data_IF_484601563222
#
_entry.id   IF_484601563222
#
_cell.length_a   1.000
_cell.length_b   1.000
_cell.length_c   1.000
_cell.angle_alpha   90.00
_cell.angle_beta   90.00
_cell.angle_gamma   90.00
#
_symmetry.space_group_name_H-M   'P 1'
#
loop_
_entity.id
_entity.type
_entity.pdbx_description
1 polymer ?
#
# COMPACT_ATOMS: atom_id res chain seq x y z
N UNK A 1 -28.63 5.26 -36.95
CA UNK A 1 -27.02 5.54 -36.50
C UNK A 1 -26.74 6.27 -35.08
N UNK A 2 -27.40 6.73 -34.55
CA UNK A 2 -27.02 7.70 -33.08
C UNK A 2 -27.11 7.18 -32.03
N UNK A 3 -27.66 6.02 -31.61
CA UNK A 3 -27.77 5.10 -30.41
C UNK A 3 -26.51 4.21 -30.27
N UNK A 4 -26.06 3.89 -31.20
CA UNK A 4 -24.77 2.92 -31.31
C UNK A 4 -23.52 4.03 -30.64
N UNK A 5 -23.06 4.68 -30.62
CA UNK A 5 -21.83 5.50 -30.10
C UNK A 5 -22.26 5.45 -28.28
N UNK A 6 -23.15 6.14 -27.68
CA UNK A 6 -23.47 5.87 -26.34
C UNK A 6 -23.57 4.40 -25.73
N UNK A 7 -23.81 3.54 -26.41
CA UNK A 7 -24.07 2.21 -26.31
C UNK A 7 -22.20 1.34 -25.81
N UNK A 8 -21.78 1.92 -27.10
CA UNK A 8 -20.15 1.35 -27.07
C UNK A 8 -19.38 2.13 -26.08
N UNK A 9 -19.43 3.49 -25.90
CA UNK A 9 -18.98 4.39 -24.57
C UNK A 9 -19.49 3.76 -23.06
N UNK A 10 -20.85 3.38 -23.24
CA UNK A 10 -21.19 2.61 -21.72
C UNK A 10 -20.43 1.54 -21.27
N UNK A 11 -20.21 0.70 -22.89
CA UNK A 11 -19.75 -0.79 -22.75
C UNK A 11 -18.38 -0.36 -22.13
N UNK A 12 -17.68 0.20 -23.19
CA UNK A 12 -16.18 0.65 -22.40
C UNK A 12 -16.24 1.02 -21.24
N UNK A 13 -16.88 2.15 -20.62
CA UNK A 13 -16.52 2.23 -19.37
C UNK A 13 -17.53 0.91 -17.94
N UNK A 14 -18.23 0.47 -18.48
CA UNK A 14 -18.27 -1.11 -17.81
C UNK A 14 -17.22 -1.89 -17.57
N UNK A 15 -16.54 -2.02 -18.84
CA UNK A 15 -15.09 -3.07 -18.53
C UNK A 15 -13.92 -2.35 -17.87
N UNK A 16 -13.96 -1.25 -17.97
CA UNK A 16 -13.31 -0.44 -17.33
C UNK A 16 -13.28 -0.25 -15.79
N UNK A 17 -14.75 -0.19 -15.59
CA UNK A 17 -14.96 -0.14 -14.19
C UNK A 17 -14.68 -1.86 -13.63
N UNK A 18 -14.87 -2.80 -14.49
CA UNK A 18 -14.75 -4.15 -13.86
C UNK A 18 -13.41 -4.46 -13.72
N UNK A 19 -12.60 -3.91 -14.49
CA UNK A 19 -11.01 -4.41 -14.31
C UNK A 19 -10.70 -3.66 -12.98
N UNK A 20 -11.15 -2.37 -12.88
CA UNK A 20 -10.77 -1.83 -12.01
C UNK A 20 -11.12 -2.11 -10.42
N UNK A 21 -12.33 -2.58 -10.41
CA UNK A 21 -12.60 -3.80 -9.23
C UNK A 21 -12.31 -4.95 -9.13
N UNK A 22 -12.29 -6.03 -10.26
CA UNK A 22 -11.15 -7.01 -10.11
C UNK A 22 -9.82 -7.17 -10.01
N UNK A 23 -9.34 -5.75 -10.29
CA UNK A 23 -7.51 -5.16 -9.40
C UNK A 23 -7.93 -5.08 -8.23
N UNK A 24 -8.59 -4.46 -7.45
CA UNK A 24 -8.76 -4.11 -6.02
C UNK A 24 -8.88 -5.64 -5.10
N UNK A 25 -9.78 -6.33 -5.87
CA UNK A 25 -10.62 -7.62 -5.22
C UNK A 25 -9.05 -8.81 -5.91
N UNK A 26 -8.62 -8.90 -6.75
CA UNK A 26 -7.55 -9.88 -6.98
C UNK A 26 -6.15 -9.36 -6.17
N UNK A 27 -5.69 -7.90 -6.08
CA UNK A 27 -4.92 -7.71 -5.31
C UNK A 27 -5.09 -7.74 -3.63
N UNK A 28 -5.09 -9.10 -3.35
CA UNK A 28 -5.21 -9.13 -1.98
C UNK A 28 -4.83 -8.59 -1.01
N UNK A 29 -5.48 -7.64 -0.09
CA UNK A 29 -5.66 -7.12 1.24
C UNK A 29 -4.28 -7.77 1.86
N UNK A 30 -3.11 -7.64 1.98
CA UNK A 30 -1.92 -8.04 2.91
C UNK A 30 -2.49 -7.52 4.47
N UNK A 31 -2.63 -8.22 5.36
CA UNK A 31 -2.70 -8.61 6.62
C UNK A 31 -1.51 -8.02 7.29
N UNK A 32 -1.26 -6.97 7.87
CA UNK A 32 0.27 -6.66 8.95
C UNK A 32 0.04 -7.01 9.98
N UNK A 33 0.33 -8.12 11.19
CA UNK A 33 0.51 -8.31 12.35
C UNK A 33 1.72 -7.75 13.03
N UNK A 34 1.72 -7.07 13.80
CA UNK A 34 2.92 -6.84 14.19
C UNK A 34 3.26 -6.98 15.57
N UNK A 35 4.49 -7.57 16.34
CA UNK A 35 4.90 -8.61 17.56
C UNK A 35 6.03 -7.72 17.43
N UNK A 36 6.11 -6.65 18.09
CA UNK A 36 7.34 -6.35 18.84
C UNK A 36 8.42 -5.79 17.69
N UNK A 37 9.29 -7.09 17.39
CA UNK A 37 10.30 -7.07 16.52
C UNK A 37 9.94 -7.54 15.27
N UNK A 38 8.85 -8.31 15.21
CA UNK A 38 8.42 -9.32 14.31
C UNK A 38 7.59 -8.64 13.52
N UNK A 39 7.22 -8.47 12.13
CA UNK A 39 6.03 -8.15 11.20
C UNK A 39 5.25 -9.66 10.57
N UNK A 40 4.00 -10.12 10.51
CA UNK A 40 3.98 -11.31 10.22
C UNK A 40 2.66 -10.56 9.05
N UNK A 41 3.24 -11.14 7.79
CA UNK A 41 2.41 -10.91 6.98
C UNK A 41 1.54 -12.05 6.50
N UNK A 42 -0.06 -11.45 6.79
CA UNK A 42 -1.24 -12.38 5.90
C UNK A 42 -1.73 -12.08 4.82
N UNK A 43 -2.18 -12.83 4.39
CA UNK A 43 -2.84 -12.71 3.20
C UNK A 43 -4.23 -13.41 2.89
N UNK A 44 -5.40 -13.34 3.57
CA UNK A 44 -6.91 -14.16 3.31
C UNK A 44 -6.90 -15.16 4.99
N UNK A 45 -6.55 -14.54 5.95
CA UNK A 45 -6.13 -15.24 6.78
C UNK A 45 -4.57 -16.48 6.63
N UNK A 46 -4.32 -16.21 5.76
CA UNK A 46 -3.02 -17.26 5.98
C UNK A 46 -1.66 -16.75 6.15
N UNK A 47 -0.40 -17.55 6.77
CA UNK A 47 0.54 -16.92 6.97
C UNK A 47 1.31 -16.79 5.77
N UNK A 48 2.20 -15.58 5.55
CA UNK A 48 2.73 -15.75 4.46
C UNK A 48 4.73 -15.65 4.65
N UNK A 49 4.91 -14.74 5.89
CA UNK A 49 5.73 -14.41 6.20
C UNK A 49 6.31 -13.89 7.37
N UNK A 50 7.10 -14.13 7.89
CA UNK A 50 7.40 -13.72 9.59
C UNK A 50 8.72 -12.42 9.25
N UNK A 51 8.45 -11.51 9.28
CA UNK A 51 9.75 -10.55 8.74
C UNK A 51 10.50 -9.86 10.63
N UNK A 52 11.44 -10.18 10.81
CA UNK A 52 12.33 -9.73 11.72
C UNK A 52 12.68 -8.30 11.09
N UNK A 53 12.24 -7.14 11.86
CA UNK A 53 13.09 -5.71 11.73
C UNK A 53 14.25 -5.77 11.44
N UNK A 54 14.91 -6.96 11.90
CA UNK A 54 16.29 -6.80 11.81
C UNK A 54 17.05 -7.39 10.74
N UNK A 55 16.36 -8.26 9.81
CA UNK A 55 16.85 -8.63 8.18
C UNK A 55 15.87 -7.63 7.39
N UNK A 56 15.84 -6.55 7.76
CA UNK A 56 15.28 -5.66 6.37
C UNK A 56 16.52 -5.01 5.97
N UNK A 57 16.78 -4.92 4.04
CA UNK A 57 17.73 -4.84 3.54
C UNK A 57 17.59 -3.22 3.17
N UNK A 58 16.32 -3.06 3.05
CA UNK A 58 16.17 -1.54 2.50
C UNK A 58 15.00 -0.92 2.78
N UNK A 59 14.97 -0.08 3.55
CA UNK A 59 14.05 0.47 4.31
C UNK A 59 13.38 2.40 3.80
N UNK A 60 12.58 2.44 3.62
CA UNK A 60 11.87 3.70 2.63
C UNK A 60 10.64 4.27 2.96
N UNK A 61 10.87 5.18 4.00
CA UNK A 61 9.36 5.48 4.79
C UNK A 61 8.91 6.80 3.78
N UNK A 62 8.10 7.01 3.25
CA UNK A 62 6.96 7.33 2.59
C UNK A 62 6.32 8.46 3.78
N UNK A 63 6.96 10.35 3.73
CA UNK A 63 5.69 10.94 4.03
C UNK A 63 5.12 11.80 3.92
N UNK A 64 3.96 12.04 4.44
CA UNK A 64 3.04 13.49 3.81
C UNK A 64 3.96 14.85 3.69
N UNK A 65 4.35 15.33 2.72
CA UNK A 65 5.21 16.79 2.35
C UNK A 65 4.48 17.98 3.79
N UNK A 66 3.11 17.74 3.80
CA UNK A 66 2.39 18.94 4.64
C UNK A 66 2.65 18.81 5.84
N UNK A 67 1.62 17.61 6.48
CA UNK A 67 1.81 17.48 7.78
C UNK A 67 3.05 16.50 8.43
N UNK A 68 3.84 15.83 6.96
CA UNK A 68 5.48 15.34 8.10
C UNK A 68 4.67 13.73 8.46
N UNK A 69 3.53 13.65 8.27
CA UNK A 69 3.39 12.32 8.85
C UNK A 69 3.91 10.84 7.82
N UNK A 70 3.85 9.96 8.41
CA UNK A 70 4.34 8.99 8.08
C UNK A 70 3.32 7.75 7.15
N UNK A 71 2.96 7.78 6.12
CA UNK A 71 2.04 7.95 4.88
C UNK A 71 2.56 6.17 4.68
N UNK A 72 3.66 5.52 4.42
CA UNK A 72 3.60 4.39 4.45
C UNK A 72 4.90 4.31 3.82
N UNK A 73 5.03 3.07 4.85
CA UNK A 73 6.79 1.96 4.77
C UNK A 73 6.58 1.10 3.54
N UNK A 74 7.82 1.17 2.56
CA UNK A 74 8.57 -0.20 1.96
C UNK A 74 9.57 -0.40 2.33
N UNK A 75 9.83 -1.91 2.24
CA UNK A 75 11.02 -2.38 2.80
C UNK A 75 11.32 -3.60 1.75
N UNK A 76 12.77 -3.79 1.41
CA UNK A 76 12.67 -5.04 0.86
C UNK A 76 13.11 -6.25 2.00
N UNK A 77 12.68 -7.77 1.71
CA UNK A 77 12.92 -8.65 2.39
C UNK A 77 13.60 -9.72 1.45
N UNK A 78 14.41 -10.78 1.42
CA UNK A 78 14.46 -11.35 0.41
C UNK A 78 14.24 -11.18 -1.23
N UNK A 79 14.74 -9.80 -1.78
CA UNK A 79 14.27 -9.64 -2.63
C UNK A 79 13.60 -9.04 -2.94
N UNK A 80 11.99 -9.67 -2.19
CA UNK A 80 11.01 -8.50 -2.39
C UNK A 80 10.54 -7.55 -1.95
N UNK A 81 9.68 -7.11 -2.36
CA UNK A 81 9.58 -5.30 -2.16
C UNK A 81 7.85 -5.73 -1.10
N UNK A 82 8.22 -5.07 -0.19
CA UNK A 82 6.74 -5.09 0.49
C UNK A 82 5.98 -3.81 1.07
N UNK A 83 5.01 -3.20 0.90
CA UNK A 83 4.38 -2.20 0.86
C UNK A 83 3.39 -1.38 2.10
N UNK A 84 3.49 -1.41 3.31
CA UNK A 84 2.40 -1.15 4.05
C UNK A 84 2.18 0.21 3.97
N UNK A 85 1.18 0.44 4.05
CA UNK A 85 0.11 2.05 4.09
C UNK A 85 0.37 2.08 5.47
N UNK A 86 -0.08 3.31 6.29
CA UNK A 86 -0.43 3.45 7.58
C UNK A 86 -1.43 3.77 7.33
N UNK A 87 -2.62 3.17 8.48
CA UNK A 87 -4.16 3.65 8.26
C UNK A 87 -3.88 4.13 10.09
N UNK A 88 -5.10 4.64 10.48
CA UNK A 88 -4.96 5.27 11.45
C UNK A 88 -5.26 3.63 12.88
N UNK A 89 -5.85 2.63 12.41
CA UNK A 89 -5.49 1.22 12.99
C UNK A 89 -4.21 0.55 13.45
N UNK A 90 -2.91 1.02 12.75
CA UNK A 90 -1.44 0.32 12.32
C UNK A 90 -0.37 1.23 12.33
N UNK A 91 -1.04 2.69 13.02
CA UNK A 91 -0.49 4.08 12.56
C UNK A 91 1.22 3.36 13.86
N UNK A 92 0.62 2.92 15.09
CA UNK A 92 1.29 3.17 15.86
C UNK A 92 2.25 1.94 15.98
N UNK A 93 1.75 1.34 15.92
CA UNK A 93 2.52 0.01 15.98
C UNK A 93 3.49 -0.12 14.76
N UNK A 94 3.32 0.44 13.35
CA UNK A 94 4.05 0.62 12.27
C UNK A 94 5.34 1.48 12.89
N UNK A 95 4.89 2.48 13.43
CA UNK A 95 5.63 3.52 14.00
C UNK A 95 6.93 3.15 15.28
N UNK A 96 6.06 1.94 16.03
CA UNK A 96 7.02 1.50 16.68
C UNK A 96 7.84 0.42 16.22
N UNK A 97 7.71 -0.23 15.17
CA UNK A 97 8.41 -1.53 14.43
C UNK A 97 9.63 -0.72 13.32
N UNK A 98 8.96 0.37 12.93
CA UNK A 98 10.57 0.89 12.05
C UNK A 98 11.15 1.89 13.09
N UNK A 99 11.05 2.01 14.27
CA UNK A 99 12.03 2.85 14.95
C UNK A 99 13.32 2.27 14.94
N UNK A 100 14.33 3.01 14.80
CA UNK A 100 15.34 2.43 15.12
C UNK A 100 15.84 1.75 13.99
N UNK A 101 15.19 1.39 12.48
CA UNK A 101 15.53 0.70 11.72
C UNK A 101 16.08 1.55 10.49
N UNK A 102 17.56 1.66 10.36
CA UNK A 102 18.08 2.71 9.15
C UNK A 102 17.25 2.65 7.73
N UNK A 103 16.08 3.73 7.64
CA UNK A 103 15.74 4.04 6.74
C UNK A 103 16.36 5.20 6.04
N UNK A 104 15.49 5.34 4.94
CA UNK A 104 15.46 6.64 3.88
C UNK A 104 14.10 7.02 3.61
N UNK A 105 13.95 8.40 4.14
CA UNK A 105 12.35 9.36 4.21
C UNK A 105 12.92 9.77 2.75
N UNK A 106 11.41 9.61 2.13
CA UNK A 106 11.17 10.62 1.07
C UNK A 106 9.07 11.05 1.28
N UNK A 107 9.81 12.39 1.08
CA UNK A 107 8.11 12.93 0.72
C UNK A 107 7.52 12.80 -0.55
N UNK A 108 6.07 12.84 -0.11
CA UNK A 108 4.93 11.86 -1.14
C UNK A 108 5.12 12.98 -2.21
N UNK A 109 5.28 12.99 -3.17
CA UNK A 109 4.38 14.17 -4.25
C UNK A 109 3.22 13.29 -5.02
N UNK A 110 3.26 12.21 -5.12
CA UNK A 110 2.56 11.35 -5.81
C UNK A 110 1.11 10.54 -5.35
N UNK A 111 1.22 10.59 -4.12
CA UNK A 111 -0.33 10.68 -3.61
C UNK A 111 -0.84 12.24 -3.46
N UNK A 112 -0.91 12.75 -3.59
CA UNK A 112 -1.58 14.34 -4.18
C UNK A 112 -2.09 14.27 -5.39
N UNK A 113 -1.18 13.39 -6.31
CA UNK A 113 -1.95 13.29 -7.74
C UNK A 113 -2.69 12.22 -7.92
N UNK A 114 -2.62 10.92 -7.07
CA UNK A 114 -3.51 10.48 -6.98
C UNK A 114 -4.78 10.49 -6.18
N UNK A 115 -4.48 11.08 -5.30
CA UNK A 115 -5.99 11.87 -4.35
C UNK A 115 -6.63 12.73 -5.23
N UNK A 116 -5.81 13.64 -6.13
CA UNK A 116 -6.72 14.54 -6.66
C UNK A 116 -7.26 14.21 -7.41
N UNK A 117 -6.82 13.21 -8.59
CA UNK A 117 -7.53 11.98 -9.36
C UNK A 117 -8.37 11.47 -8.90
N UNK A 118 -8.81 11.18 -7.76
CA UNK A 118 -9.82 10.37 -7.13
C UNK A 118 -11.19 11.62 -6.66
N UNK A 119 -10.69 12.46 -6.24
CA UNK A 119 -11.72 13.90 -6.03
C UNK A 119 -12.24 14.29 -7.73
#
# INVERSE_FOLDING_TARGET
>A
MVLIVPAILMFLFACVFLFLLFKEIFIGHNEYIFESSLLHVKRKGKHIASIEKEKLEKTVIICDMLTKEEEAVSFLYEKKRFYIQSTPENKEDLKAFINGVPCKRKGNTLYYLISFLSH
#
